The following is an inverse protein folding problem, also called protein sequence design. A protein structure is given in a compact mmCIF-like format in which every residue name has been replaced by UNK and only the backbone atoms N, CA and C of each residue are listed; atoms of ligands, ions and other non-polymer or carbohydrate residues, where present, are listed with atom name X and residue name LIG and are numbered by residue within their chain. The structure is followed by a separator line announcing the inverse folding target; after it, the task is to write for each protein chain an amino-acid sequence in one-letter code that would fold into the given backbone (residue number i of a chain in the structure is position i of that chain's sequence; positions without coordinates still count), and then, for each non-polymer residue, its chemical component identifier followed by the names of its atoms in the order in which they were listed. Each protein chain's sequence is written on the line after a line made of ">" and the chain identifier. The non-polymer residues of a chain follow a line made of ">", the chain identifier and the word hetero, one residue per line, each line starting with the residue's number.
data_IF_248867026291
#
_entry.id   IF_248867026291
#
_cell.length_a   1.000
_cell.length_b   1.000
_cell.length_c   1.000
_cell.angle_alpha   90.00
_cell.angle_beta   90.00
_cell.angle_gamma   90.00
#
_symmetry.space_group_name_H-M   'P 1'
#
loop_
_entity.id
_entity.type
_entity.pdbx_description
1 polymer ?
#
# COMPACT_ATOMS: atom_id res chain seq x y z
N UNK A 1 -15.48 -34.13 -21.03
CA UNK A 1 -14.66 -33.05 -20.55
C UNK A 1 -14.59 -31.85 -20.86
N UNK A 2 -14.96 -30.57 -20.29
CA UNK A 2 -15.20 -29.06 -21.47
C UNK A 2 -13.35 -28.67 -21.67
N UNK A 3 -13.72 -27.77 -22.67
CA UNK A 3 -12.31 -27.32 -23.16
C UNK A 3 -11.50 -27.04 -22.43
N UNK A 4 -11.82 -25.84 -21.49
CA UNK A 4 -11.62 -25.01 -20.71
C UNK A 4 -11.18 -25.65 -19.26
N UNK A 5 -11.36 -27.07 -19.00
CA UNK A 5 -10.81 -27.48 -17.99
C UNK A 5 -9.11 -27.92 -18.98
N UNK A 6 -9.27 -28.62 -20.20
CA UNK A 6 -8.14 -29.05 -20.80
C UNK A 6 -7.55 -28.37 -21.23
N UNK A 7 -7.44 -27.29 -20.68
CA UNK A 7 -6.88 -25.59 -21.22
C UNK A 7 -5.95 -25.48 -20.05
N UNK A 8 -6.87 -25.47 -19.05
CA UNK A 8 -6.46 -25.34 -17.64
C UNK A 8 -5.11 -25.93 -17.40
N UNK A 9 -5.38 -27.42 -17.66
CA UNK A 9 -4.77 -28.67 -17.09
C UNK A 9 -3.37 -28.75 -17.70
N UNK A 10 -3.46 -27.84 -18.89
CA UNK A 10 -2.42 -27.90 -20.14
C UNK A 10 -1.36 -26.51 -19.03
N UNK A 11 -1.94 -25.55 -19.16
CA UNK A 11 -1.20 -24.09 -18.19
C UNK A 11 -0.96 -24.59 -17.08
N UNK A 12 -1.11 -25.23 -16.17
CA UNK A 12 -1.06 -25.58 -15.08
C UNK A 12 0.51 -26.53 -14.98
N UNK A 13 0.28 -27.57 -16.28
CA UNK A 13 1.79 -28.27 -16.65
C UNK A 13 2.45 -27.89 -17.29
N UNK A 14 2.60 -26.51 -17.72
CA UNK A 14 3.87 -25.74 -18.22
C UNK A 14 4.23 -24.82 -17.42
N UNK A 15 3.34 -24.43 -16.49
CA UNK A 15 3.60 -23.35 -15.41
C UNK A 15 4.39 -24.38 -14.35
N UNK A 16 4.41 -25.51 -13.78
CA UNK A 16 4.97 -26.22 -13.09
C UNK A 16 6.40 -26.61 -13.85
N UNK A 17 6.84 -26.81 -15.23
CA UNK A 17 7.78 -27.57 -15.94
C UNK A 17 8.59 -26.02 -16.17
N UNK A 18 8.36 -24.77 -16.02
CA UNK A 18 8.94 -23.91 -15.97
C UNK A 18 9.64 -23.28 -14.75
N UNK A 19 8.41 -23.75 -13.49
CA UNK A 19 9.51 -23.41 -12.43
C UNK A 19 10.34 -24.81 -11.79
N UNK A 20 10.56 -25.97 -12.27
CA UNK A 20 11.07 -26.65 -11.96
C UNK A 20 12.40 -27.07 -13.15
N UNK A 21 12.60 -25.80 -14.33
CA UNK A 21 13.46 -25.83 -15.05
C UNK A 21 14.15 -24.58 -13.91
N UNK A 22 13.82 -23.12 -13.85
CA UNK A 22 14.35 -22.55 -12.79
C UNK A 22 15.32 -22.98 -11.66
N UNK A 23 14.68 -24.06 -10.74
CA UNK A 23 15.15 -24.36 -10.06
C UNK A 23 16.59 -25.32 -9.90
N UNK A 24 16.41 -26.07 -11.13
CA UNK A 24 17.50 -26.49 -11.60
C UNK A 24 18.76 -25.75 -12.16
N UNK A 25 18.46 -24.40 -12.98
CA UNK A 25 19.20 -23.58 -13.13
C UNK A 25 19.77 -22.73 -12.05
N UNK A 26 18.66 -22.76 -11.12
CA UNK A 26 19.48 -22.03 -9.72
C UNK A 26 20.59 -23.24 -9.01
N UNK A 27 20.16 -24.19 -8.86
CA UNK A 27 20.68 -25.64 -8.33
C UNK A 27 22.71 -25.29 -9.25
N UNK A 28 22.23 -25.14 -10.64
CA UNK A 28 23.73 -24.93 -11.19
C UNK A 28 24.41 -24.17 -10.93
N UNK A 29 23.88 -23.12 -11.21
CA UNK A 29 24.58 -21.75 -10.54
C UNK A 29 25.19 -21.39 -8.61
N UNK A 30 24.47 -21.91 -7.75
CA UNK A 30 24.65 -22.12 -6.77
C UNK A 30 25.96 -23.44 -6.36
N UNK A 31 26.10 -24.52 -6.97
CA UNK A 31 27.13 -25.51 -7.63
C UNK A 31 28.27 -24.61 -8.27
N UNK A 32 28.03 -23.63 -8.84
CA UNK A 32 29.65 -23.39 -10.10
C UNK A 32 29.97 -21.73 -8.96
N UNK A 33 28.90 -21.64 -8.40
CA UNK A 33 29.71 -20.43 -7.28
C UNK A 33 30.59 -21.04 -5.91
N UNK A 34 30.48 -22.37 -5.78
CA UNK A 34 30.94 -23.03 -4.56
C UNK A 34 32.36 -23.83 -5.30
N UNK A 35 33.06 -23.86 -6.89
CA UNK A 35 33.94 -24.05 -6.83
C UNK A 35 35.05 -23.23 -7.06
N UNK A 36 36.32 -23.67 -5.92
CA UNK A 36 37.33 -22.88 -5.54
C UNK A 36 38.32 -22.14 -6.73
N UNK A 37 38.32 -20.98 -7.59
CA UNK A 37 39.15 -20.46 -8.65
C UNK A 37 40.46 -20.61 -7.89
N UNK A 38 40.57 -21.52 -8.99
CA UNK A 38 42.38 -22.01 -9.05
C UNK A 38 43.22 -20.80 -9.51
N UNK A 39 44.06 -20.23 -8.57
CA UNK A 39 44.74 -19.07 -9.01
C UNK A 39 45.83 -19.29 -9.58
N UNK A 40 45.92 -18.87 -10.51
CA UNK A 40 47.10 -18.94 -11.47
C UNK A 40 48.47 -19.05 -11.03
N UNK A 41 49.68 -19.88 -10.95
CA UNK A 41 50.80 -19.98 -10.57
C UNK A 41 51.68 -18.27 -10.71
N UNK A 42 52.01 -17.60 -9.82
CA UNK A 42 53.47 -16.56 -10.16
C UNK A 42 54.34 -16.76 -9.11
N UNK A 43 55.46 -17.37 -9.35
CA UNK A 43 56.53 -17.69 -8.56
C UNK A 43 57.26 -16.65 -7.78
N UNK A 44 57.58 -16.57 -6.74
CA UNK A 44 58.21 -15.48 -5.68
C UNK A 44 58.82 -16.24 -4.58
N UNK A 45 60.22 -15.71 -4.73
CA UNK A 45 61.28 -15.85 -3.95
C UNK A 45 61.47 -16.85 -2.39
N UNK A 46 62.16 -17.47 -2.24
CA UNK A 46 62.21 -18.31 -0.53
C UNK A 46 62.63 -17.31 0.58
N UNK A 47 62.62 -15.68 0.44
CA UNK A 47 63.33 -14.85 1.11
C UNK A 47 62.33 -13.72 1.69
N UNK A 48 61.31 -14.02 2.15
CA UNK A 48 60.47 -12.68 2.99
C UNK A 48 59.59 -13.33 4.20
N UNK A 49 59.51 -12.57 5.06
CA UNK A 49 59.03 -12.50 6.54
C UNK A 49 57.77 -13.35 6.80
N UNK A 50 57.44 -14.13 7.63
CA UNK A 50 55.99 -14.70 7.87
C UNK A 50 55.10 -13.88 8.19
N UNK A 51 54.17 -14.39 7.49
CA UNK A 51 52.74 -13.10 7.72
C UNK A 51 51.54 -14.14 8.93
N UNK A 52 51.57 -13.83 10.03
CA UNK A 52 50.28 -14.45 10.93
C UNK A 52 49.36 -14.48 10.29
N UNK A 53 48.93 -15.57 9.77
CA UNK A 53 47.62 -15.65 9.31
C UNK A 53 46.76 -17.23 9.00
N UNK A 54 48.02 -17.97 9.29
CA UNK A 54 46.94 -19.62 9.44
C UNK A 54 46.17 -20.19 10.71
N UNK A 55 46.51 -19.54 11.58
CA UNK A 55 45.50 -20.43 12.98
C UNK A 55 44.05 -19.79 13.12
N UNK A 56 43.86 -18.78 13.04
CA UNK A 56 42.26 -18.29 12.59
C UNK A 56 41.24 -19.00 12.06
N UNK A 57 41.72 -19.47 10.72
CA UNK A 57 40.97 -19.79 10.17
C UNK A 57 40.79 -21.51 10.27
N UNK A 58 42.01 -22.56 10.73
CA UNK A 58 41.58 -23.57 11.14
C UNK A 58 40.82 -23.93 12.56
N UNK A 59 40.74 -22.77 13.34
CA UNK A 59 39.93 -22.70 14.50
C UNK A 59 38.18 -22.55 14.36
N UNK A 60 37.90 -21.64 13.10
CA UNK A 60 36.80 -21.45 13.10
C UNK A 60 36.44 -22.24 11.74
N UNK A 61 36.54 -22.99 11.24
CA UNK A 61 36.58 -24.84 10.27
C UNK A 61 36.43 -25.77 11.42
N UNK A 62 36.80 -25.66 12.34
CA UNK A 62 36.90 -26.81 13.12
C UNK A 62 35.67 -26.43 14.06
N UNK A 63 35.07 -25.63 14.87
CA UNK A 63 33.65 -24.70 15.43
C UNK A 63 32.64 -25.22 14.25
N UNK A 64 32.47 -24.37 13.00
CA UNK A 64 31.27 -24.65 11.99
C UNK A 64 31.51 -26.71 12.04
N UNK A 65 32.34 -26.96 11.57
CA UNK A 65 32.39 -28.76 11.57
C UNK A 65 31.84 -29.44 12.96
N UNK A 66 31.71 -28.73 14.10
CA UNK A 66 31.26 -29.13 15.59
C UNK A 66 29.91 -28.91 15.59
N UNK A 67 29.37 -27.70 15.02
CA UNK A 67 27.68 -27.61 15.25
C UNK A 67 27.21 -27.86 14.27
N UNK A 68 28.12 -28.30 12.88
CA UNK A 68 27.06 -29.22 11.66
C UNK A 68 26.71 -30.21 12.19
N UNK A 69 27.87 -31.37 12.39
CA UNK A 69 27.91 -32.26 13.95
C UNK A 69 26.66 -32.20 14.77
N UNK A 70 26.14 -31.25 15.55
CA UNK A 70 25.33 -31.49 17.03
C UNK A 70 23.94 -30.92 16.01
N UNK A 71 24.09 -30.19 14.64
CA UNK A 71 22.55 -29.91 14.46
C UNK A 71 22.03 -31.28 13.60
N UNK A 72 22.90 -32.31 13.21
CA UNK A 72 22.70 -33.37 12.26
C UNK A 72 22.44 -34.39 13.62
N UNK A 73 22.92 -34.34 14.60
CA UNK A 73 22.77 -35.21 15.78
C UNK A 73 21.05 -35.02 16.47
N UNK A 74 21.00 -33.59 16.48
CA UNK A 74 19.63 -33.29 16.99
C UNK A 74 18.70 -33.35 16.26
N UNK A 75 18.39 -33.28 14.58
CA UNK A 75 18.09 -33.76 13.93
C UNK A 75 17.39 -35.37 13.91
N UNK A 76 18.70 -36.19 13.70
CA UNK A 76 18.78 -37.67 13.97
C UNK A 76 18.09 -38.13 15.38
N UNK A 77 17.93 -37.39 16.73
CA UNK A 77 17.41 -37.58 17.41
C UNK A 77 15.69 -37.61 17.63
N UNK A 78 15.47 -36.37 16.95
CA UNK A 78 13.96 -36.46 16.79
C UNK A 78 13.33 -37.12 15.43
N UNK A 79 13.86 -37.90 15.00
CA UNK A 79 13.14 -39.21 13.86
C UNK A 79 13.70 -40.06 15.21
N UNK A 80 14.57 -40.51 15.98
CA UNK A 80 14.96 -41.86 16.47
C UNK A 80 13.43 -41.75 17.79
N UNK A 81 13.21 -40.60 18.39
CA UNK A 81 12.47 -40.30 19.24
C UNK A 81 10.71 -40.84 18.95
N UNK A 82 10.70 -40.81 17.27
CA UNK A 82 9.19 -41.38 16.50
C UNK A 82 9.35 -42.28 16.47
N UNK A 83 10.44 -43.34 16.03
CA UNK A 83 10.24 -44.15 15.81
C UNK A 83 10.53 -45.36 17.15
N UNK A 84 10.61 -44.78 18.47
CA UNK A 84 10.31 -45.28 19.67
C UNK A 84 8.95 -45.56 20.08
N UNK A 85 7.89 -44.82 19.40
CA UNK A 85 6.68 -44.50 19.83
C UNK A 85 5.94 -45.87 19.15
N UNK A 86 5.29 -46.59 20.05
CA UNK A 86 4.85 -48.20 19.69
C UNK A 86 3.46 -47.48 19.56
N UNK A 87 2.74 -47.29 18.13
CA UNK A 87 1.20 -46.63 17.92
C UNK A 87 0.26 -47.27 18.52
N UNK A 88 0.73 -49.25 17.78
CA UNK A 88 -0.46 -49.74 18.44
C UNK A 88 -0.43 -50.08 20.16
N UNK A 89 0.62 -49.84 20.66
CA UNK A 89 0.51 -49.60 21.99
C UNK A 89 -0.45 -48.50 23.06
N UNK A 90 -0.42 -46.92 22.02
CA UNK A 90 -0.96 -46.36 21.94
C UNK A 90 -2.51 -45.84 22.16
N UNK A 91 -3.05 -46.74 20.99
CA UNK A 91 -4.41 -47.27 21.08
C UNK A 91 -5.03 -47.82 22.06
N UNK A 92 -4.21 -49.00 22.48
CA UNK A 92 -4.79 -50.11 23.69
C UNK A 92 -5.19 -49.14 24.69
N UNK A 93 -3.97 -47.87 25.00
CA UNK A 93 -4.32 -47.57 26.40
C UNK A 93 -5.18 -45.90 26.20
N UNK A 94 -6.27 -46.31 25.01
CA UNK A 94 -6.99 -45.21 24.97
C UNK A 94 -8.21 -45.37 24.45
N UNK A 95 -9.44 -46.54 25.81
CA UNK A 95 -10.11 -46.69 25.73
C UNK A 95 -11.05 -46.40 26.76
N UNK A 96 -10.57 -45.14 27.22
CA UNK A 96 -10.77 -44.05 28.52
C UNK A 96 -12.35 -43.27 27.46
N UNK A 97 -13.44 -43.32 27.76
CA UNK A 97 -14.59 -42.42 26.98
C UNK A 97 -14.48 -40.93 27.79
N UNK A 98 -13.94 -39.90 26.72
CA UNK A 98 -13.57 -38.49 26.30
C UNK A 98 -14.45 -38.03 27.58
N UNK A 99 -14.42 -37.61 28.57
CA UNK A 99 -14.96 -36.71 29.21
C UNK A 99 -13.94 -35.33 29.23
N UNK A 100 -14.84 -34.54 28.28
CA UNK A 100 -14.26 -33.27 28.17
C UNK A 100 -14.22 -32.17 29.23
N UNK A 101 -13.00 -32.28 30.01
CA UNK A 101 -12.74 -31.73 31.08
C UNK A 101 -11.96 -30.44 30.96
N UNK A 102 -12.09 -29.12 31.23
CA UNK A 102 -10.99 -27.91 31.46
C UNK A 102 -9.84 -27.60 29.99
N UNK A 103 -10.72 -27.61 28.66
CA UNK A 103 -9.60 -26.28 28.03
C UNK A 103 -9.46 -24.97 28.90
N UNK A 104 -8.28 -24.72 29.50
CA UNK A 104 -7.82 -23.47 29.93
C UNK A 104 -8.05 -22.60 28.39
N UNK A 105 -9.15 -21.87 28.34
CA UNK A 105 -8.74 -21.09 27.51
C UNK A 105 -7.56 -19.57 27.25
N UNK A 106 -7.12 -20.11 26.03
CA UNK A 106 -6.26 -19.18 25.62
C UNK A 106 -6.81 -17.62 25.56
N UNK A 107 -6.07 -16.40 26.20
CA UNK A 107 -6.43 -15.23 25.65
C UNK A 107 -6.46 -15.10 24.54
N UNK A 108 -7.88 -14.60 24.24
CA UNK A 108 -8.09 -14.05 22.65
C UNK A 108 -7.23 -12.75 22.68
N UNK A 109 -6.15 -12.99 21.74
CA UNK A 109 -5.79 -12.26 21.12
C UNK A 109 -6.61 -12.26 20.23
N UNK A 110 -6.67 -10.83 19.57
CA UNK A 110 -7.76 -10.38 18.57
C UNK A 110 -6.83 -10.16 17.23
N UNK A 111 -6.68 -11.71 16.32
CA UNK A 111 -6.24 -11.68 15.26
C UNK A 111 -6.80 -11.76 14.36
N UNK A 112 -8.16 -10.73 13.59
CA UNK A 112 -9.16 -10.18 12.87
C UNK A 112 -8.10 -10.80 11.60
N UNK A 113 -7.69 -11.83 11.29
CA UNK A 113 -6.92 -11.99 9.92
C UNK A 113 -8.07 -13.94 9.66
N UNK A 114 -8.29 -13.51 8.92
CA UNK A 114 -9.28 -14.49 7.80
C UNK A 114 -8.17 -14.99 6.82
N UNK A 115 -8.32 -16.58 7.00
CA UNK A 115 -7.11 -17.66 6.15
C UNK A 115 -8.29 -17.72 4.70
N UNK A 116 -7.28 -17.26 3.42
CA UNK A 116 -8.32 -16.96 2.30
C UNK A 116 -7.03 -18.10 1.41
N UNK A 117 -7.85 -18.75 0.55
CA UNK A 117 -6.99 -19.74 0.17
C UNK A 117 -7.49 -19.55 -1.32
N UNK A 118 -6.49 -19.41 -1.95
CA UNK A 118 -6.22 -18.84 -3.87
C UNK A 118 -4.97 -19.07 -3.69
N UNK A 119 -5.27 -20.38 -4.84
CA UNK A 119 -4.22 -21.31 -5.26
C UNK A 119 -3.01 -21.87 -4.60
N UNK A 120 -3.38 -22.57 -3.62
CA UNK A 120 -2.92 -23.61 -3.04
C UNK A 120 -2.00 -23.08 -1.68
N UNK A 121 -1.54 -21.71 -1.57
CA UNK A 121 -1.12 -21.22 -0.41
C UNK A 121 -1.94 -20.21 0.28
N UNK A 122 -2.07 -20.43 1.71
CA UNK A 122 -2.87 -20.28 2.66
C UNK A 122 -2.74 -18.74 3.43
N UNK A 123 -2.75 -17.53 1.75
CA UNK A 123 -2.42 -16.27 2.29
C UNK A 123 -3.42 -15.90 3.55
N UNK A 124 -3.12 -15.56 4.85
CA UNK A 124 -3.70 -14.37 5.82
C UNK A 124 -3.70 -13.33 5.67
N UNK A 125 -4.73 -13.42 5.33
CA UNK A 125 -5.15 -11.55 5.16
C UNK A 125 -6.11 -10.70 5.81
N UNK A 126 -5.31 -9.51 6.25
CA UNK A 126 -6.09 -8.87 7.44
C UNK A 126 -7.52 -8.75 7.07
N UNK A 127 -8.51 -8.23 7.63
CA UNK A 127 -10.09 -8.10 7.82
C UNK A 127 -9.92 -6.82 6.88
N UNK A 128 -9.22 -6.08 7.41
CA UNK A 128 -9.03 -4.48 6.29
C UNK A 128 -8.99 -4.82 4.77
N UNK A 129 -8.48 -5.35 4.72
CA UNK A 129 -7.76 -6.03 3.21
C UNK A 129 -8.94 -6.95 2.44
N UNK A 130 -9.79 -7.66 3.12
CA UNK A 130 -10.88 -8.94 2.54
C UNK A 130 -12.06 -7.20 2.44
N UNK A 131 -12.13 -6.42 3.47
CA UNK A 131 -13.96 -5.98 3.34
C UNK A 131 -12.93 -4.47 2.09
N UNK A 132 -11.59 -4.24 2.09
CA UNK A 132 -11.22 -3.10 0.82
C UNK A 132 -11.14 -4.17 -0.59
N UNK A 133 -11.11 -5.58 -0.42
CA UNK A 133 -11.37 -6.19 -1.63
C UNK A 133 -13.33 -6.65 -2.11
N UNK A 134 -14.03 -6.53 -1.25
CA UNK A 134 -15.08 -6.64 -1.23
C UNK A 134 -15.64 -5.25 -1.47
N UNK A 135 -15.57 -4.17 -1.36
CA UNK A 135 -16.00 -2.88 -1.44
C UNK A 135 -15.51 -2.31 -3.01
N UNK A 136 -14.09 -3.21 -3.43
CA UNK A 136 -13.95 -3.27 -4.66
C UNK A 136 -14.69 -3.61 -5.14
N UNK A 137 -15.28 -4.79 -5.30
CA UNK A 137 -16.29 -5.73 -6.12
C UNK A 137 -16.71 -5.16 -6.55
N UNK A 138 -18.04 -4.74 -5.08
CA UNK A 138 -19.04 -3.34 -5.26
C UNK A 138 -19.34 -2.77 -6.18
N UNK A 139 -18.05 -2.07 -5.96
CA UNK A 139 -17.83 -0.26 -7.13
C UNK A 139 -17.88 -0.92 -8.16
N UNK A 140 -17.36 -2.46 -8.71
CA UNK A 140 -17.64 -2.62 -10.27
C UNK A 140 -18.57 -3.42 -10.17
N UNK A 141 -19.88 -3.77 -9.00
CA UNK A 141 -21.23 -3.69 -9.09
C UNK A 141 -21.70 -2.51 -9.41
N UNK A 142 -21.12 -1.48 -9.37
CA UNK A 142 -22.01 0.20 -9.16
C UNK A 142 -22.88 0.29 -8.22
N UNK A 143 -22.50 -0.74 -7.01
CA UNK A 143 -23.18 -0.93 -5.64
C UNK A 143 -22.67 0.25 -5.03
N UNK A 144 -22.32 1.22 -5.60
CA UNK A 144 -21.67 2.77 -4.80
C UNK A 144 -22.29 2.74 -2.85
N UNK A 145 -23.46 2.96 -2.97
CA UNK A 145 -23.58 3.28 -1.50
C UNK A 145 -23.00 1.41 -0.09
N UNK A 146 -23.10 0.39 -0.94
CA UNK A 146 -22.70 -0.44 -0.08
C UNK A 146 -21.10 -0.57 -0.30
N UNK A 147 -20.27 -0.22 -1.38
CA UNK A 147 -19.31 -0.06 -1.14
C UNK A 147 -18.39 1.06 -0.39
N UNK A 148 -19.44 2.29 -0.25
CA UNK A 148 -19.16 3.39 0.78
C UNK A 148 -19.23 2.88 2.31
N UNK A 149 -20.26 1.84 2.81
CA UNK A 149 -20.50 1.13 3.92
C UNK A 149 -19.19 0.51 3.92
N UNK A 150 -18.72 -0.60 3.12
CA UNK A 150 -17.50 -1.82 3.43
C UNK A 150 -16.31 -0.78 3.39
N UNK A 151 -15.94 0.51 2.98
CA UNK A 151 -15.13 0.92 3.23
C UNK A 151 -15.20 2.45 4.21
N UNK A 152 -16.28 2.23 4.73
CA UNK A 152 -16.63 3.06 5.86
C UNK A 152 -16.13 2.24 7.63
N UNK A 153 -16.25 0.76 7.24
CA UNK A 153 -16.15 0.34 8.22
C UNK A 153 -14.54 -0.44 8.34
N UNK A 154 -13.80 -0.67 6.80
CA UNK A 154 -12.16 -0.44 6.89
C UNK A 154 -11.55 0.66 7.56
N UNK A 155 -12.44 2.04 7.21
CA UNK A 155 -11.74 3.43 7.78
C UNK A 155 -11.92 2.97 9.71
N UNK A 156 -12.76 2.31 9.67
CA UNK A 156 -12.98 2.66 11.66
C UNK A 156 -12.15 1.13 11.99
N UNK A 157 -12.00 0.39 11.37
CA UNK A 157 -11.20 -1.15 11.87
C UNK A 157 -9.71 -0.39 11.86
N UNK A 158 -9.28 0.21 11.33
CA UNK A 158 -8.07 1.25 11.48
C UNK A 158 -7.85 2.15 12.56
N UNK A 159 -8.72 3.05 12.26
CA UNK A 159 -8.72 3.97 13.07
C UNK A 159 -8.63 3.97 14.45
N UNK A 160 -9.44 2.52 14.93
CA UNK A 160 -9.44 1.95 16.41
C UNK A 160 -8.23 1.34 16.81
N UNK A 161 -6.79 1.25 15.75
CA UNK A 161 -5.53 0.91 16.12
C UNK A 161 -4.73 2.08 17.18
N UNK A 162 -4.26 1.85 18.12
CA UNK A 162 -3.60 2.98 18.65
C UNK A 162 -2.21 3.59 17.65
N UNK A 163 -1.59 2.80 17.33
CA UNK A 163 -0.82 3.05 16.07
C UNK A 163 -0.62 2.60 14.81
N UNK A 164 -0.98 2.80 13.53
CA UNK A 164 -1.15 2.39 12.59
C UNK A 164 0.58 2.25 12.02
N UNK A 165 1.04 1.25 11.04
CA UNK A 165 1.96 1.14 10.80
C UNK A 165 2.06 2.07 9.10
N UNK A 166 3.20 1.91 8.45
CA UNK A 166 3.64 3.01 7.10
C UNK A 166 2.37 1.96 6.04
N UNK A 167 2.48 0.77 6.06
CA UNK A 167 1.24 -0.08 5.08
C UNK A 167 0.02 0.01 5.39
N UNK A 168 0.05 -0.04 6.67
CA UNK A 168 -2.06 0.48 6.89
C UNK A 168 -2.54 2.13 6.37
N UNK A 169 -1.12 3.08 6.94
CA UNK A 169 -1.18 4.53 6.58
C UNK A 169 -1.76 4.16 5.07
N UNK A 170 -0.77 3.92 3.80
CA UNK A 170 -0.79 3.79 2.80
C UNK A 170 -2.30 2.96 2.30
N UNK A 171 -3.13 2.36 3.11
CA UNK A 171 -4.31 1.53 3.15
C UNK A 171 -5.47 2.39 3.24
N UNK A 172 -5.32 3.12 4.11
CA UNK A 172 -6.14 4.43 4.52
C UNK A 172 -6.27 5.72 3.56
N UNK A 173 -5.16 6.00 3.00
CA UNK A 173 -4.85 6.96 1.54
C UNK A 173 -5.89 6.35 0.82
N UNK A 174 -5.39 4.78 0.28
CA UNK A 174 -6.74 4.15 -0.84
C UNK A 174 -7.35 4.01 -0.43
N UNK A 175 -8.17 3.66 0.86
CA UNK A 175 -9.40 3.10 1.09
C UNK A 175 -9.99 4.93 1.37
N UNK A 176 -9.72 5.93 1.51
CA UNK A 176 -10.35 7.32 1.73
C UNK A 176 -10.08 7.65 0.35
N UNK A 177 -9.61 7.48 -0.46
CA UNK A 177 -9.29 7.68 -1.98
C UNK A 177 -10.91 7.36 -2.95
N UNK A 178 -10.72 5.67 -2.52
CA UNK A 178 -12.07 5.09 -3.23
C UNK A 178 -13.09 5.23 -2.54
N UNK A 179 -13.29 5.18 -1.74
CA UNK A 179 -14.65 6.34 -1.10
C UNK A 179 -15.02 7.54 -1.35
N UNK A 180 -14.33 8.44 -1.76
CA UNK A 180 -14.35 9.51 -2.31
C UNK A 180 -14.43 9.48 -3.89
N UNK A 181 -14.35 8.48 -4.70
CA UNK A 181 -14.88 7.76 -5.83
C UNK A 181 -15.81 7.43 -5.96
N UNK A 182 -16.56 6.53 -4.73
CA UNK A 182 -17.87 6.32 -4.66
C UNK A 182 -19.15 7.44 -4.39
N UNK A 183 -18.57 8.55 -3.41
CA UNK A 183 -19.21 9.41 -3.63
C UNK A 183 -19.25 10.41 -4.69
N UNK A 184 -18.34 10.73 -5.37
CA UNK A 184 -18.02 11.36 -6.49
C UNK A 184 -19.51 10.46 -7.52
N UNK A 185 -19.61 9.40 -7.86
CA UNK A 185 -20.72 8.42 -8.41
C UNK A 185 -21.91 8.45 -8.06
N UNK A 186 -22.27 9.15 -6.90
CA UNK A 186 -23.21 9.22 -6.11
C UNK A 186 -23.55 11.02 -6.18
N UNK A 187 -22.74 11.52 -6.87
CA UNK A 187 -22.36 12.83 -6.59
C UNK A 187 -22.89 14.45 -5.76
N UNK A 188 -22.39 13.16 -4.31
CA UNK A 188 -21.64 13.65 -2.95
C UNK A 188 -20.92 14.26 -3.11
N UNK A 189 -20.46 15.62 -3.74
CA UNK A 189 -19.35 16.59 -3.43
C UNK A 189 -19.04 16.66 -2.65
N UNK A 190 -19.80 17.26 -1.21
CA UNK A 190 -19.17 17.45 0.10
C UNK A 190 -18.40 16.39 0.45
N UNK A 191 -18.82 15.28 0.74
CA UNK A 191 -18.18 14.29 1.18
C UNK A 191 -17.19 13.79 0.87
N UNK A 192 -17.19 13.59 -0.98
CA UNK A 192 -16.16 13.28 -1.15
C UNK A 192 -14.85 14.27 -1.29
N UNK A 193 -15.08 15.56 -1.27
CA UNK A 193 -14.38 16.98 -0.64
C UNK A 193 -13.13 16.44 0.41
N UNK A 194 -14.18 16.04 1.67
CA UNK A 194 -13.73 15.46 2.68
C UNK A 194 -12.82 14.36 2.78
N UNK A 195 -13.22 13.49 2.18
CA UNK A 195 -11.85 12.42 2.14
C UNK A 195 -11.19 12.19 1.26
N UNK A 196 -11.23 12.96 0.21
CA UNK A 196 -10.07 13.50 -0.39
C UNK A 196 -8.96 13.87 0.15
N UNK A 197 -9.32 15.45 1.27
CA UNK A 197 -8.85 16.24 2.02
C UNK A 197 -8.12 14.74 3.27
N UNK A 198 -8.61 13.97 3.90
CA UNK A 198 -8.48 13.24 4.43
C UNK A 198 -7.17 12.11 3.84
N UNK A 199 -7.23 12.25 3.03
CA UNK A 199 -6.29 10.96 2.15
C UNK A 199 -4.88 11.85 1.39
N UNK A 200 -5.00 13.01 1.33
CA UNK A 200 -4.10 14.01 1.29
C UNK A 200 -3.52 14.56 2.20
N UNK A 201 -4.28 14.52 3.48
CA UNK A 201 -3.18 15.06 4.85
C UNK A 201 -2.65 13.72 5.34
N UNK A 202 -2.90 12.44 4.79
CA UNK A 202 -2.05 11.39 5.35
C UNK A 202 -0.83 11.11 3.94
N UNK A 203 -0.69 11.56 2.90
CA UNK A 203 -0.18 11.38 1.47
C UNK A 203 -0.51 12.71 0.96
N UNK A 204 0.29 13.62 0.83
CA UNK A 204 -0.10 14.79 0.17
C UNK A 204 0.44 14.68 -1.67
N UNK A 205 1.10 13.57 -1.94
CA UNK A 205 1.46 13.26 -3.13
C UNK A 205 0.65 12.03 -3.74
N UNK A 206 -0.34 11.46 -2.98
CA UNK A 206 -1.31 10.59 -4.03
C UNK A 206 -2.22 11.25 -5.12
N UNK A 207 -1.43 10.72 -6.12
CA UNK A 207 -2.15 11.16 -7.76
C UNK A 207 -3.41 10.87 -7.72
N UNK A 208 -4.43 9.91 -7.49
CA UNK A 208 -5.81 9.85 -7.68
C UNK A 208 -6.17 10.21 -6.75
N UNK A 209 -6.05 10.74 -5.07
CA UNK A 209 -6.80 11.50 -4.49
C UNK A 209 -6.66 13.28 -5.08
N UNK A 210 -5.64 13.48 -5.37
CA UNK A 210 -5.43 14.85 -6.26
C UNK A 210 -6.23 14.60 -7.51
N UNK A 211 -6.27 13.94 -8.07
CA UNK A 211 -6.98 13.82 -9.40
C UNK A 211 -8.80 14.05 -8.78
N UNK A 212 -8.97 13.26 -7.91
CA UNK A 212 -10.69 12.97 -7.26
C UNK A 212 -11.20 14.44 -6.50
N UNK A 213 -9.73 15.19 -5.86
CA UNK A 213 -10.41 16.79 -5.14
C UNK A 213 -10.42 17.43 -6.03
N UNK A 214 -9.55 17.57 -7.67
CA UNK A 214 -9.89 18.66 -8.56
C UNK A 214 -10.97 17.98 -8.93
N UNK A 215 -11.47 17.16 -9.56
CA UNK A 215 -12.70 16.91 -10.01
C UNK A 215 -13.77 17.32 -9.20
N UNK A 216 -14.07 16.83 -7.70
CA UNK A 216 -14.96 17.47 -6.73
C UNK A 216 -15.25 19.26 -7.00
N UNK A 217 -13.73 19.36 -7.16
CA UNK A 217 -14.08 21.32 -6.38
C UNK A 217 -14.14 21.46 -8.15
N UNK A 218 -13.80 21.02 -9.14
CA UNK A 218 -14.25 21.53 -10.59
C UNK A 218 -16.28 21.68 -10.53
N UNK A 219 -16.88 20.37 -9.72
CA UNK A 219 -18.36 20.55 -9.75
C UNK A 219 -18.81 21.13 -8.77
N UNK A 220 -18.04 21.63 -7.52
CA UNK A 220 -18.50 22.89 -6.62
C UNK A 220 -17.93 24.25 -7.22
N UNK A 221 -17.44 24.34 -8.35
CA UNK A 221 -17.48 25.66 -8.57
C UNK A 221 -15.94 26.49 -8.02
N UNK A 222 -15.44 25.48 -7.27
CA UNK A 222 -13.23 25.87 -6.90
C UNK A 222 -12.74 26.03 -7.93
N UNK A 223 -12.76 26.61 -8.90
CA UNK A 223 -11.92 26.25 -9.98
C UNK A 223 -10.91 26.32 -9.80
N UNK A 224 -10.39 27.53 -8.98
CA UNK A 224 -8.97 27.39 -8.27
C UNK A 224 -8.28 26.87 -7.55
N UNK A 225 -8.62 26.43 -6.79
CA UNK A 225 -8.35 25.46 -6.05
C UNK A 225 -8.30 23.85 -6.99
N UNK A 226 -9.24 24.03 -7.38
CA UNK A 226 -9.17 22.63 -8.81
C UNK A 226 -8.12 22.75 -9.45
N UNK A 227 -7.27 24.04 -10.17
CA UNK A 227 -6.16 24.34 -10.78
C UNK A 227 -4.47 23.70 -10.06
N UNK A 228 -4.92 24.04 -9.05
CA UNK A 228 -3.64 24.02 -7.98
C UNK A 228 -3.48 22.84 -7.65
N UNK A 229 -4.78 21.82 -7.54
CA UNK A 229 -4.25 20.27 -7.78
C UNK A 229 -3.98 19.39 -8.96
N UNK A 230 -4.18 20.11 -9.96
CA UNK A 230 -3.99 19.65 -11.76
C UNK A 230 -2.80 20.08 -12.04
N UNK A 231 -2.09 21.27 -11.11
CA UNK A 231 -0.61 21.89 -11.30
C UNK A 231 0.24 20.33 -10.80
N UNK A 232 -0.62 20.31 -9.69
CA UNK A 232 0.78 19.27 -8.40
C UNK A 232 0.29 18.17 -9.64
N UNK A 233 -0.56 17.67 -10.06
CA UNK A 233 -0.57 16.47 -10.89
C UNK A 233 0.64 16.25 -12.04
N UNK A 234 0.04 17.54 -12.67
CA UNK A 234 1.55 17.95 -13.86
C UNK A 234 2.73 17.52 -13.43
N UNK A 235 3.55 18.08 -11.90
CA UNK A 235 4.74 18.15 -11.47
C UNK A 235 4.91 16.64 -10.92
N UNK A 236 4.08 15.73 -10.85
CA UNK A 236 4.12 14.13 -10.44
C UNK A 236 4.22 13.39 -11.77
N UNK A 237 3.93 13.77 -13.20
CA UNK A 237 4.45 13.36 -14.29
C UNK A 237 3.16 12.86 -14.83
N UNK A 238 2.05 13.14 -14.66
CA UNK A 238 0.70 13.02 -15.05
C UNK A 238 0.27 13.65 -16.43
N UNK A 239 0.46 13.12 -17.78
CA UNK A 239 0.32 13.84 -19.02
C UNK A 239 -0.81 14.71 -19.21
N UNK A 240 -1.90 13.83 -18.80
CA UNK A 240 -3.20 14.41 -18.95
C UNK A 240 -3.72 15.22 -18.68
N UNK A 241 -2.97 15.62 -17.31
CA UNK A 241 -3.57 16.78 -16.37
C UNK A 241 -3.14 18.26 -17.00
N UNK A 242 -2.09 17.99 -17.80
CA UNK A 242 -2.08 19.84 -18.41
C UNK A 242 -3.14 19.81 -19.34
N UNK A 243 -4.11 18.76 -19.66
CA UNK A 243 -5.20 18.92 -20.78
C UNK A 243 -6.27 19.97 -19.72
N UNK A 244 -6.10 19.16 -18.39
CA UNK A 244 -6.95 19.67 -17.34
C UNK A 244 -6.77 21.18 -16.91
N UNK A 245 -5.49 21.41 -16.56
CA UNK A 245 -4.69 23.05 -16.04
C UNK A 245 -5.11 23.65 -17.12
N UNK A 246 -4.81 23.31 -18.88
CA UNK A 246 -5.66 24.50 -19.45
C UNK A 246 -7.03 24.88 -19.94
N UNK A 247 -8.10 23.75 -19.37
CA UNK A 247 -9.31 23.78 -19.74
C UNK A 247 -9.79 24.68 -18.45
N UNK A 248 -9.12 24.68 -17.01
CA UNK A 248 -9.63 25.06 -16.03
C UNK A 248 -9.00 26.61 -16.09
N UNK A 249 -7.63 26.60 -16.62
CA UNK A 249 -7.40 28.42 -16.61
C UNK A 249 -8.54 29.02 -17.92
N UNK A 250 -8.85 28.46 -19.25
CA UNK A 250 -9.68 28.71 -19.80
C UNK A 250 -10.99 29.20 -19.13
N UNK A 251 -11.58 28.24 -18.28
CA UNK A 251 -12.43 28.47 -17.89
C UNK A 251 -12.98 30.03 -16.58
N UNK A 252 -11.59 29.85 -15.70
CA UNK A 252 -11.37 31.02 -14.94
C UNK A 252 -11.12 32.24 -15.57
N UNK A 253 -10.57 32.50 -16.22
CA UNK A 253 -10.61 33.54 -17.44
C UNK A 253 -11.61 33.89 -18.08
N UNK A 254 -12.40 33.18 -18.32
CA UNK A 254 -14.25 33.58 -19.44
C UNK A 254 -14.66 34.21 -17.83
N UNK A 255 -14.89 33.39 -16.76
CA UNK A 255 -15.58 34.23 -15.57
C UNK A 255 -14.78 35.30 -15.32
N UNK A 256 -13.38 35.45 -15.22
CA UNK A 256 -12.86 36.63 -15.02
C UNK A 256 -12.93 38.07 -15.85
N UNK A 257 -13.09 37.78 -16.88
CA UNK A 257 -13.87 38.76 -17.99
C UNK A 257 -14.80 38.83 -17.93
N UNK A 258 -15.97 38.17 -17.75
CA UNK A 258 -17.30 38.33 -17.65
C UNK A 258 -17.43 39.40 -16.35
N UNK A 259 -16.94 38.70 -15.33
CA UNK A 259 -16.95 39.63 -14.24
C UNK A 259 -16.27 41.69 -14.27
N UNK A 260 -15.30 41.61 -15.10
CA UNK A 260 -14.93 42.85 -15.65
C UNK A 260 -15.87 43.75 -16.07
N UNK A 261 -16.95 42.69 -17.33
CA UNK A 261 -16.97 43.36 -18.10
C UNK A 261 -18.72 43.64 -17.31
N UNK A 262 -19.40 43.02 -16.72
CA UNK A 262 -20.18 43.76 -15.86
C UNK A 262 -19.95 44.77 -15.15
N UNK A 263 -18.45 44.59 -14.42
CA UNK A 263 -18.24 45.70 -13.82
C UNK A 263 -18.51 46.55 -14.40
N UNK A 264 -17.61 47.11 -15.54
CA UNK A 264 -18.06 48.36 -16.64
C UNK A 264 -19.13 48.83 -16.67
N UNK A 265 -20.09 47.66 -16.73
CA UNK A 265 -21.47 48.18 -17.29
C UNK A 265 -22.20 48.68 -15.84
N UNK A 266 -21.70 48.53 -14.75
CA UNK A 266 -22.49 48.86 -13.37
C UNK A 266 -21.57 50.07 -12.77
N UNK A 267 -20.26 50.27 -13.10
CA UNK A 267 -19.77 51.63 -13.04
C UNK A 267 -20.14 52.95 -13.12
N UNK A 268 -20.94 53.21 -14.38
CA UNK A 268 -21.28 54.53 -14.34
C UNK A 268 -22.75 55.16 -13.72
N UNK A 269 -23.32 53.88 -12.95
CA UNK A 269 -24.19 54.08 -12.29
C UNK A 269 -24.23 54.11 -10.51
N UNK A 270 -22.81 53.97 -10.21
CA UNK A 270 -22.26 54.20 -9.04
C UNK A 270 -22.00 55.11 -8.58
N UNK A 271 -22.31 55.92 -7.41
CA UNK A 271 -21.93 56.94 -7.16
C UNK A 271 -20.50 56.84 -6.75
N UNK A 272 -20.11 58.33 -7.00
CA UNK A 272 -18.35 58.41 -6.66
C UNK A 272 -17.83 58.16 -4.99
N UNK A 273 -18.72 58.43 -4.58
CA UNK A 273 -18.65 58.36 -2.74
C UNK A 273 -18.17 56.69 -2.39
N UNK A 274 -18.95 55.18 -3.39
CA UNK A 274 -18.68 54.39 -2.96
C UNK A 274 -17.66 53.34 -3.37
N UNK A 275 -17.18 54.48 -4.51
CA UNK A 275 -16.12 53.60 -5.19
C UNK A 275 -15.04 53.60 -4.65
N UNK A 276 -14.61 54.48 -3.35
CA UNK A 276 -13.39 54.22 -2.81
C UNK A 276 -13.22 53.37 -1.84
N UNK A 277 -14.24 53.07 -1.11
CA UNK A 277 -14.65 52.11 -0.24
C UNK A 277 -14.69 50.68 -1.09
N UNK A 278 -15.30 50.64 -1.89
CA UNK A 278 -15.49 48.86 -2.31
C UNK A 278 -14.00 49.14 -3.65
N UNK A 279 -13.58 49.50 -3.84
CA UNK A 279 -12.18 49.55 -4.47
C UNK A 279 -11.11 49.06 -3.17
N UNK A 280 -11.06 49.27 -2.15
CA UNK A 280 -10.30 49.09 -1.14
C UNK A 280 -10.65 47.99 -0.44
N UNK A 281 -12.04 47.88 -0.53
CA UNK A 281 -12.31 46.38 0.32
C UNK A 281 -12.03 45.04 -0.80
N UNK A 282 -11.85 45.42 -2.10
CA UNK A 282 -12.03 44.15 -2.95
C UNK A 282 -10.26 43.59 -2.77
N UNK A 283 -9.27 44.68 -3.47
CA UNK A 283 -8.04 44.93 -2.85
C UNK A 283 -7.56 43.93 -1.54
N UNK A 284 -8.11 44.53 -0.08
CA UNK A 284 -8.06 43.77 0.83
C UNK A 284 -9.23 41.96 0.71
N UNK A 285 -9.87 42.16 0.33
CA UNK A 285 -10.18 40.83 -0.21
C UNK A 285 -9.13 40.23 -1.00
N UNK A 286 -8.37 40.27 -1.61
CA UNK A 286 -7.59 39.65 -2.63
C UNK A 286 -6.33 39.54 -2.13
N UNK A 287 -6.19 39.89 -0.81
CA UNK A 287 -5.07 40.11 0.15
C UNK A 287 -4.77 39.79 1.86
N UNK A 288 -6.30 40.24 2.23
CA UNK A 288 -6.55 39.09 3.44
C UNK A 288 -6.77 37.59 3.68
N UNK A 289 -7.21 37.10 2.30
CA UNK A 289 -7.54 35.39 1.86
C UNK A 289 -5.80 35.22 1.70
N UNK A 290 -5.06 35.95 1.59
CA UNK A 290 -3.49 35.64 1.33
C UNK A 290 -2.81 35.64 2.81
N UNK A 291 -3.09 36.59 3.39
CA UNK A 291 -2.93 36.86 4.83
C UNK A 291 -3.66 36.08 6.09
N UNK A 292 -4.49 35.14 5.83
CA UNK A 292 -5.37 34.07 6.97
C UNK A 292 -4.53 32.75 6.33
N UNK A 293 -4.08 32.87 5.28
CA UNK A 293 -3.41 31.33 5.25
C UNK A 293 -1.69 31.17 5.18
N UNK A 294 -1.47 32.60 6.20
CA UNK A 294 0.07 32.40 6.67
C UNK A 294 0.30 32.64 8.05
N UNK A 295 -0.97 33.07 8.76
CA UNK A 295 -1.19 33.06 10.34
C UNK A 295 -1.20 31.63 10.92
N UNK A 296 -1.30 30.50 10.23
CA UNK A 296 -2.24 29.19 11.08
C UNK A 296 -0.96 28.30 10.81
N UNK A 297 0.83 28.45 10.75
CA UNK A 297 1.82 28.07 10.54
C UNK A 297 2.52 28.60 11.64
N UNK A 298 2.46 29.54 12.43
CA UNK A 298 3.23 29.90 13.45
C UNK A 298 2.55 29.91 14.93
N UNK A 299 1.59 29.36 15.20
CA UNK A 299 1.49 29.21 17.06
C UNK A 299 1.24 27.20 16.64
N UNK A 300 2.01 26.95 16.99
CA UNK A 300 1.80 25.78 18.11
C UNK A 300 3.52 24.77 17.95
#
# INVERSE_FOLDING_TARGET
>A
MSIQLQQQIKNNALEIKEYIHDLYDWEESVNTAQKPQKKQNQQIDPNSVPIRGKVEQEKQSEILKKQLKRDQNSVQNYYDAWNKVDVDKLLEESDDPIVMDVYKKPQQTNINNKIVIKGGRNVIKSQVILNKEQANELFKLQEFQKAIEKYTDCIQELNQKQSLNEEELEQLVIIYSNRAQCQLKLLDYNQALLDCNKALSLNSNHQKSLLRRSTVLQELGKWKEALKDSEKLVLLGDQDAKQIVAKLQKKIQVKKENARNQLKQVKPFMNDSVTVQVIDQEKEDINVELKSNYLNEIDD
#
